data_IF_804467904673
#
_entry.id   IF_804467904673
#
_cell.length_a   1.000
_cell.length_b   1.000
_cell.length_c   1.000
_cell.angle_alpha   90.00
_cell.angle_beta   90.00
_cell.angle_gamma   90.00
#
_symmetry.space_group_name_H-M   'P 1'
#
loop_
_entity.id
_entity.type
_entity.pdbx_description
1 polymer ?
#
# COMPACT_ATOMS: atom_id res chain seq x y z
N UNK A 1 9.83 6.04 3.32
CA UNK A 1 10.83 4.83 2.41
C UNK A 1 10.32 5.11 0.67
N UNK A 2 11.44 5.03 0.21
CA UNK A 2 10.85 4.87 -1.37
C UNK A 2 10.55 3.41 -1.00
N UNK A 3 9.56 2.89 -1.84
CA UNK A 3 8.54 1.54 -2.22
C UNK A 3 9.72 0.71 -3.35
N UNK A 4 10.24 -0.43 -3.02
CA UNK A 4 11.48 -0.54 -3.61
C UNK A 4 10.18 -1.29 -4.90
N UNK A 5 11.36 -0.72 -6.65
CA UNK A 5 10.85 -0.69 -8.17
C UNK A 5 9.91 -0.16 -8.08
N UNK A 6 9.15 0.42 -7.14
CA UNK A 6 8.31 1.34 -7.84
C UNK A 6 8.47 2.51 -8.72
N UNK A 7 9.38 2.43 -9.98
CA UNK A 7 9.73 3.50 -10.69
C UNK A 7 9.18 3.70 -12.01
N UNK A 8 7.16 2.93 -11.96
CA UNK A 8 6.79 3.09 -13.16
C UNK A 8 5.57 4.21 -13.01
N UNK A 9 5.07 4.92 -13.70
CA UNK A 9 3.96 5.90 -14.53
C UNK A 9 2.86 5.97 -13.48
N UNK A 10 2.64 4.65 -13.13
CA UNK A 10 1.60 3.86 -12.40
C UNK A 10 1.98 3.10 -11.20
N UNK A 11 1.63 3.05 -10.01
CA UNK A 11 1.82 2.41 -8.89
C UNK A 11 0.33 1.67 -7.88
N UNK A 12 0.00 0.54 -8.08
CA UNK A 12 -1.16 -0.33 -7.34
C UNK A 12 -0.93 -0.56 -6.04
N UNK A 13 -1.96 -0.08 -5.25
CA UNK A 13 -1.15 -0.62 -4.02
C UNK A 13 -1.31 -1.81 -3.62
N UNK A 14 0.03 -2.36 -2.91
CA UNK A 14 0.00 -3.66 -1.96
C UNK A 14 -0.40 -3.96 -0.96
N UNK A 15 -0.64 -4.91 -0.36
CA UNK A 15 -1.36 -5.20 0.90
C UNK A 15 -0.43 -4.78 1.82
N UNK A 16 0.81 -4.65 1.55
CA UNK A 16 2.09 -4.03 2.49
C UNK A 16 2.23 -2.32 2.59
N UNK A 17 1.36 -2.12 1.85
CA UNK A 17 1.28 -0.59 2.08
C UNK A 17 0.02 0.19 2.79
N UNK A 18 -0.88 -1.13 3.17
CA UNK A 18 -1.90 -0.95 4.04
C UNK A 18 -1.37 0.19 5.24
N UNK A 19 -2.47 1.19 5.75
CA UNK A 19 -1.56 2.09 6.81
C UNK A 19 -0.69 3.04 6.40
N UNK A 20 -0.23 2.97 5.46
CA UNK A 20 0.73 4.44 5.18
C UNK A 20 -0.19 4.82 4.42
N UNK A 21 0.58 6.73 4.63
CA UNK A 21 0.21 7.54 3.25
C UNK A 21 1.37 7.46 2.05
N UNK A 22 1.09 7.28 1.11
CA UNK A 22 1.80 7.29 -0.32
C UNK A 22 1.89 8.35 -1.17
N UNK A 23 3.12 8.97 -1.32
CA UNK A 23 3.36 10.13 -2.66
C UNK A 23 4.38 9.55 -3.63
N UNK A 24 3.86 9.78 -4.89
CA UNK A 24 4.75 9.81 -5.59
C UNK A 24 6.20 11.20 -5.64
N UNK A 25 7.45 10.83 -6.09
CA UNK A 25 8.59 11.97 -5.75
C UNK A 25 9.02 11.60 -7.22
N UNK A 26 9.44 12.91 -8.34
CA UNK A 26 9.57 12.45 -9.39
C UNK A 26 10.68 13.83 -9.57
N UNK A 27 12.06 13.39 -10.14
CA UNK A 27 13.12 14.50 -10.75
C UNK A 27 12.93 14.37 -12.34
N UNK A 28 12.20 15.67 -12.89
CA UNK A 28 12.09 15.51 -14.39
C UNK A 28 13.40 15.75 -14.97
N UNK A 29 13.37 15.23 -15.97
CA UNK A 29 14.94 15.67 -17.09
C UNK A 29 14.11 16.68 -18.40
N UNK A 30 14.95 17.14 -19.27
CA UNK A 30 14.45 17.82 -20.07
C UNK A 30 14.32 16.64 -21.35
N UNK A 31 13.04 16.94 -21.52
CA UNK A 31 12.84 16.37 -23.24
C UNK A 31 13.53 16.43 -24.42
N UNK A 32 14.09 17.69 -24.64
CA UNK A 32 15.38 17.59 -25.13
C UNK A 32 16.57 17.34 -25.10
N UNK A 33 17.20 17.40 -24.10
CA UNK A 33 18.05 17.09 -23.01
C UNK A 33 18.23 16.58 -21.70
N UNK A 34 17.95 15.77 -21.86
CA UNK A 34 18.09 14.39 -21.07
C UNK A 34 18.99 14.38 -19.94
N UNK A 35 20.67 15.18 -19.59
CA UNK A 35 21.42 15.59 -19.05
C UNK A 35 21.06 16.73 -18.14
N UNK A 36 20.05 17.44 -18.39
CA UNK A 36 19.30 18.44 -17.27
C UNK A 36 18.13 17.74 -16.42
N UNK A 37 18.40 17.70 -15.14
CA UNK A 37 17.66 17.46 -14.12
C UNK A 37 17.17 18.80 -13.72
N UNK A 38 15.71 18.76 -13.39
CA UNK A 38 14.58 19.88 -13.02
C UNK A 38 14.40 19.49 -11.40
N UNK A 39 13.83 20.43 -10.98
CA UNK A 39 14.12 20.33 -9.35
C UNK A 39 12.60 19.59 -9.35
N UNK A 40 13.54 18.87 -7.94
CA UNK A 40 12.43 17.58 -7.33
C UNK A 40 11.10 17.68 -7.36
N UNK A 41 9.89 17.51 -7.61
CA UNK A 41 8.42 17.56 -7.60
C UNK A 41 8.10 16.20 -6.76
N UNK A 42 6.88 16.87 -5.89
CA UNK A 42 6.41 15.54 -5.01
C UNK A 42 4.84 15.71 -5.20
N UNK A 43 3.88 14.92 -5.38
CA UNK A 43 2.51 14.44 -5.47
C UNK A 43 1.51 14.80 -3.68
N UNK A 44 0.68 15.33 -4.05
CA UNK A 44 -0.41 15.01 -2.69
C UNK A 44 0.04 13.36 -1.93
N UNK A 45 0.11 13.36 -1.09
CA UNK A 45 -0.04 12.32 -0.13
C UNK A 45 -1.61 11.75 -0.13
N UNK A 46 -1.94 10.02 -0.40
CA UNK A 46 -3.16 9.25 -0.58
C UNK A 46 -2.94 8.35 0.53
N UNK A 47 -4.01 8.33 1.64
CA UNK A 47 -3.35 7.09 2.24
C UNK A 47 -4.12 6.01 1.78
N UNK A 48 -3.50 4.72 1.68
CA UNK A 48 -3.34 3.77 1.73
C UNK A 48 -4.40 2.50 2.55
N UNK A 49 -5.52 2.45 2.04
CA UNK A 49 -6.72 1.93 2.56
C UNK A 49 -6.76 0.24 2.46
N UNK A 50 -6.38 -0.32 3.43
CA UNK A 50 -6.95 -1.67 2.95
C UNK A 50 -7.62 -2.44 4.20
N UNK A 51 -8.80 -3.06 3.83
CA UNK A 51 -9.71 -3.47 5.25
C UNK A 51 -8.84 -4.54 5.25
N UNK A 52 -8.70 -5.19 6.72
CA UNK A 52 -8.53 -6.27 7.13
C UNK A 52 -9.16 -7.56 6.42
N UNK A 53 -8.64 -8.47 6.02
CA UNK A 53 -9.14 -9.78 5.72
C UNK A 53 -8.57 -10.86 6.89
N UNK A 54 -9.83 -11.07 7.78
CA UNK A 54 -10.10 -12.23 8.86
C UNK A 54 -10.25 -13.55 7.84
N UNK A 55 -9.36 -14.36 7.68
CA UNK A 55 -9.82 -15.96 6.96
C UNK A 55 -9.73 -16.47 8.37
N UNK A 56 -10.25 -18.22 7.95
CA UNK A 56 -9.87 -19.48 8.98
C UNK A 56 -11.06 -19.40 10.01
N UNK A 57 -11.72 -18.59 10.47
CA UNK A 57 -12.78 -18.33 11.15
C UNK A 57 -13.42 -20.04 11.54
N UNK A 58 -12.98 -20.68 12.58
CA UNK A 58 -13.32 -22.20 12.98
C UNK A 58 -13.93 -21.99 14.18
N UNK A 59 -15.24 -22.71 14.59
CA UNK A 59 -15.53 -22.91 16.02
C UNK A 59 -15.74 -24.44 15.63
N UNK A 60 -15.37 -24.94 17.12
CA UNK A 60 -14.96 -26.19 17.44
C UNK A 60 -15.47 -26.86 18.80
N UNK A 61 -15.44 -27.58 19.37
CA UNK A 61 -16.55 -28.39 20.26
C UNK A 61 -17.47 -28.85 20.21
N UNK A 62 -18.35 -29.37 21.25
CA UNK A 62 -19.41 -30.52 20.95
C UNK A 62 -20.41 -29.09 21.61
N UNK A 63 -21.93 -29.44 20.98
CA UNK A 63 -22.82 -28.04 21.56
C UNK A 63 -23.41 -29.11 22.87
N UNK A 64 -23.31 -28.36 24.13
CA UNK A 64 -24.32 -28.57 25.01
C UNK A 64 -24.65 -27.52 26.01
N UNK A 65 -26.11 -27.02 26.57
CA UNK A 65 -26.25 -26.58 26.72
C UNK A 65 -25.56 -25.74 27.50
N UNK A 66 -25.33 -24.48 28.18
CA UNK A 66 -24.33 -23.98 28.95
C UNK A 66 -23.21 -23.84 29.07
N UNK A 67 -22.78 -23.93 27.74
CA UNK A 67 -20.77 -24.43 27.41
C UNK A 67 -21.16 -23.11 26.11
N UNK A 68 -19.46 -22.89 25.99
CA UNK A 68 -19.30 -21.95 25.00
C UNK A 68 -17.81 -23.09 24.22
N UNK A 69 -18.46 -22.51 23.08
CA UNK A 69 -17.68 -23.31 21.89
C UNK A 69 -16.63 -21.99 21.14
N UNK A 70 -15.50 -22.61 20.76
CA UNK A 70 -13.89 -21.75 20.57
C UNK A 70 -14.04 -22.21 19.25
#
# INVERSE_FOLDING_TARGET
MPIEGATGREYTLQAGDAGYSIKAVVTPTGSSQPALAGAVQSSPSVDAYGAPSVTNLHISGTPRVGQTLR
#
